data_IF_466897232191
#
_entry.id   IF_466897232191
#
_cell.length_a   1.000
_cell.length_b   1.000
_cell.length_c   1.000
_cell.angle_alpha   90.00
_cell.angle_beta   90.00
_cell.angle_gamma   90.00
#
_symmetry.space_group_name_H-M   'P 1'
#
loop_
_entity.id
_entity.type
_entity.pdbx_description
1 polymer ?
#
# COMPACT_ATOMS: atom_id res chain seq x y z
N UNK A 1 7.55 -13.26 22.12
CA UNK A 1 6.32 -12.61 21.28
C UNK A 1 6.37 -12.94 20.16
N UNK A 2 5.50 -13.57 19.86
CA UNK A 2 5.15 -14.23 18.28
C UNK A 2 4.21 -13.17 17.79
N UNK A 3 5.02 -12.18 16.49
CA UNK A 3 4.83 -11.86 15.23
C UNK A 3 3.38 -12.67 14.27
N UNK A 4 1.78 -13.13 14.88
CA UNK A 4 1.29 -13.71 13.60
C UNK A 4 0.94 -12.75 12.55
N UNK A 5 1.55 -13.39 11.13
CA UNK A 5 1.05 -12.84 10.39
C UNK A 5 -0.36 -12.23 10.23
N UNK A 6 -0.21 -10.86 9.67
CA UNK A 6 -1.63 -10.36 9.90
C UNK A 6 -1.80 -10.98 8.10
N UNK A 7 -3.43 -11.58 8.21
CA UNK A 7 -3.82 -12.02 6.54
C UNK A 7 -4.14 -10.57 6.06
N UNK A 8 -3.39 -11.01 4.49
CA UNK A 8 -3.33 -9.39 3.95
C UNK A 8 -4.81 -10.08 2.95
N UNK A 9 -5.89 -8.89 2.69
CA UNK A 9 -7.01 -9.42 2.76
C UNK A 9 -7.51 -8.70 1.02
N UNK A 10 -6.28 -8.17 0.55
CA UNK A 10 -6.17 -7.42 -1.03
C UNK A 10 -5.37 -7.88 -1.60
N UNK A 11 -4.85 -7.84 -2.86
CA UNK A 11 -3.77 -7.94 -3.85
C UNK A 11 -3.28 -6.76 -3.08
N UNK A 12 -4.14 -5.93 -3.21
CA UNK A 12 -2.97 -3.98 -2.99
C UNK A 12 -2.76 -3.87 -1.73
N UNK A 13 -3.35 -4.73 -0.79
CA UNK A 13 -2.20 -4.87 0.60
C UNK A 13 -1.11 -6.09 0.68
N UNK A 14 -1.14 -6.70 -0.20
CA UNK A 14 -0.03 -7.85 -0.36
C UNK A 14 0.90 -6.79 -1.49
N UNK A 15 0.26 -6.30 -2.23
CA UNK A 15 1.92 -5.85 -3.59
C UNK A 15 2.46 -4.70 -1.95
N UNK A 16 1.57 -3.96 -1.32
CA UNK A 16 2.51 -3.07 -0.46
C UNK A 16 3.31 -3.40 0.55
N UNK A 17 2.72 -4.77 0.88
CA UNK A 17 3.49 -5.02 1.58
C UNK A 17 5.35 -5.92 1.84
N UNK A 18 4.87 -6.66 0.21
CA UNK A 18 6.14 -6.71 -0.41
C UNK A 18 7.09 -5.82 -0.94
N UNK A 19 6.68 -4.84 -1.64
CA UNK A 19 7.30 -3.36 -2.12
C UNK A 19 7.99 -2.79 -0.61
N UNK A 20 7.43 -2.78 0.08
CA UNK A 20 8.05 -2.04 1.92
C UNK A 20 8.81 -3.14 1.99
N UNK A 21 8.73 -4.08 2.08
CA UNK A 21 9.75 -5.08 2.63
C UNK A 21 11.01 -4.76 2.25
N UNK A 22 11.35 -5.05 0.78
CA UNK A 22 12.37 -5.17 -0.33
C UNK A 22 13.18 -3.56 0.03
N UNK A 23 11.81 -2.41 -0.05
CA UNK A 23 12.36 -1.61 -0.03
C UNK A 23 13.02 -0.68 1.12
N UNK A 24 12.96 -1.11 2.63
CA UNK A 24 13.06 -1.52 3.59
C UNK A 24 14.78 -2.18 3.63
N UNK A 25 14.50 -2.82 3.08
CA UNK A 25 15.99 -4.08 3.06
C UNK A 25 17.09 -3.41 2.59
N UNK A 26 16.29 -2.16 0.74
CA UNK A 26 17.17 -1.91 -0.15
C UNK A 26 18.13 -0.38 1.03
N UNK A 27 17.13 0.24 1.91
CA UNK A 27 17.51 1.54 2.38
C UNK A 27 17.82 1.45 3.56
N UNK A 28 18.45 0.41 4.23
CA UNK A 28 19.09 0.05 5.79
C UNK A 28 19.74 -0.75 5.53
N UNK A 29 19.73 -1.56 4.51
CA UNK A 29 21.99 -2.38 3.99
C UNK A 29 22.67 -1.36 3.37
N UNK A 30 23.25 -1.41 3.77
CA UNK A 30 24.69 -0.99 2.99
C UNK A 30 25.08 -1.82 1.38
N UNK A 31 25.01 -1.07 0.22
CA UNK A 31 24.96 -1.43 -1.13
C UNK A 31 26.25 -2.39 -1.20
N UNK A 32 27.17 -3.04 -0.62
CA UNK A 32 28.17 -3.73 -0.19
C UNK A 32 27.90 -5.02 0.63
N UNK A 33 26.75 -5.19 1.15
CA UNK A 33 26.64 -6.42 1.83
C UNK A 33 25.11 -7.08 0.78
N UNK A 34 25.76 -8.42 1.17
CA UNK A 34 24.59 -9.42 0.07
C UNK A 34 23.21 -9.09 0.43
N UNK A 35 23.14 -8.57 2.19
CA UNK A 35 21.16 -8.51 1.47
C UNK A 35 21.03 -7.84 0.90
N UNK A 36 21.50 -6.85 0.66
CA UNK A 36 21.32 -5.35 -0.47
C UNK A 36 21.12 -5.68 -1.84
N UNK A 37 22.45 -6.22 -2.12
CA UNK A 37 21.87 -7.35 -3.47
C UNK A 37 20.78 -7.95 -3.62
N UNK A 38 20.67 -8.89 -2.92
CA UNK A 38 19.48 -9.82 -2.68
C UNK A 38 18.28 -9.26 -2.81
N UNK A 39 17.79 -7.86 -1.81
CA UNK A 39 16.68 -7.45 -1.89
C UNK A 39 16.39 -6.39 -3.45
N UNK A 40 17.80 -6.17 -4.24
CA UNK A 40 17.56 -5.25 -5.17
C UNK A 40 17.10 -6.53 -6.42
N UNK A 41 17.31 -7.91 -6.25
CA UNK A 41 17.12 -8.57 -7.58
C UNK A 41 15.82 -9.15 -7.49
N UNK A 42 15.17 -9.57 -6.55
CA UNK A 42 14.09 -9.57 -5.46
C UNK A 42 13.03 -8.19 -5.68
N UNK A 43 13.48 -7.32 -5.84
CA UNK A 43 12.73 -6.15 -6.38
C UNK A 43 12.32 -6.02 -7.24
N UNK A 44 13.14 -6.44 -8.21
CA UNK A 44 12.81 -6.29 -9.96
C UNK A 44 12.10 -6.93 -9.97
N UNK A 45 12.45 -8.77 -9.47
CA UNK A 45 11.48 -9.91 -9.83
C UNK A 45 9.99 -9.46 -9.20
N UNK A 46 10.22 -8.99 -7.99
CA UNK A 46 8.66 -8.56 -7.70
C UNK A 46 7.44 -7.71 -8.25
N UNK A 47 8.65 -6.77 -9.00
CA UNK A 47 7.91 -5.57 -10.04
C UNK A 47 6.75 -6.59 -11.19
N UNK A 48 8.21 -7.08 -11.60
CA UNK A 48 7.50 -7.47 -13.44
C UNK A 48 5.97 -9.23 -11.94
N UNK A 49 6.35 -9.89 -11.44
CA UNK A 49 5.58 -10.68 -11.13
C UNK A 49 4.06 -10.41 -10.49
N UNK A 50 4.19 -9.27 -9.97
CA UNK A 50 3.19 -7.96 -9.67
C UNK A 50 2.50 -7.45 -10.50
N UNK A 51 3.08 -7.12 -11.29
CA UNK A 51 2.43 -6.46 -12.78
C UNK A 51 1.83 -7.38 -13.60
N UNK A 52 2.29 -8.80 -13.62
CA UNK A 52 1.69 -9.63 -14.22
C UNK A 52 0.15 -10.35 -13.45
N UNK A 53 0.07 -9.99 -12.34
CA UNK A 53 -0.96 -11.01 -11.41
C UNK A 53 -2.30 -9.65 -11.77
N UNK A 54 -1.49 -8.35 -11.14
CA UNK A 54 -2.29 -7.12 -11.51
C UNK A 54 -3.29 -7.40 -13.33
N UNK A 55 -2.53 -7.75 -14.04
CA UNK A 55 -3.21 -7.58 -15.72
C UNK A 55 -3.78 -8.80 -15.66
N UNK A 56 -3.51 -9.99 -15.06
CA UNK A 56 -4.24 -10.92 -14.72
C UNK A 56 -5.76 -10.98 -14.14
N UNK A 57 -5.39 -10.63 -13.22
CA UNK A 57 -6.72 -9.57 -12.43
C UNK A 57 -7.59 -8.96 -13.12
N UNK A 58 -7.28 -7.92 -14.10
CA UNK A 58 -7.95 -7.22 -14.99
C UNK A 58 -8.25 -7.96 -15.35
N UNK A 59 -7.70 -8.78 -16.60
CA UNK A 59 -8.97 -9.57 -17.67
C UNK A 59 -9.70 -10.29 -16.81
N UNK A 60 -9.55 -11.18 -15.68
CA UNK A 60 -10.56 -11.26 -14.96
C UNK A 60 -11.71 -10.99 -14.92
N UNK A 61 -11.67 -9.57 -14.53
CA UNK A 61 -12.78 -8.80 -14.16
C UNK A 61 -12.82 -9.23 -12.29
N UNK A 62 -11.32 -9.26 -11.55
CA UNK A 62 -11.33 -9.50 -10.16
C UNK A 62 -10.79 -8.14 -9.77
N UNK A 63 -10.94 -6.72 -10.74
CA UNK A 63 -10.37 -5.55 -10.43
C UNK A 63 -11.05 -4.79 -9.31
N UNK A 64 -11.02 -5.17 -7.96
CA UNK A 64 -11.84 -4.62 -6.96
C UNK A 64 -11.95 -2.90 -7.54
N UNK A 65 -12.40 -1.76 -7.94
CA UNK A 65 -12.42 -0.80 -7.93
C UNK A 65 -11.82 0.05 -6.18
N UNK A 66 -11.14 0.47 -6.05
CA UNK A 66 -10.94 1.56 -4.50
C UNK A 66 -12.11 1.90 -4.16
N UNK A 67 -13.03 1.39 -3.25
CA UNK A 67 -13.97 2.48 -2.99
C UNK A 67 -13.66 3.44 -2.54
N UNK A 68 -14.73 4.23 -3.30
CA UNK A 68 -14.27 5.91 -3.58
C UNK A 68 -14.74 6.53 -1.99
N UNK A 69 -13.97 6.89 -1.19
CA UNK A 69 -14.06 7.34 0.16
C UNK A 69 -14.69 8.75 -0.46
N UNK A 70 -16.14 8.26 0.10
CA UNK A 70 -17.19 9.81 -0.06
C UNK A 70 -16.67 10.70 0.99
N UNK A 71 -15.64 11.87 0.71
CA UNK A 71 -15.62 13.02 1.71
C UNK A 71 -16.93 13.41 2.43
N UNK A 72 -17.11 12.99 3.56
CA UNK A 72 -18.18 13.29 4.35
C UNK A 72 -17.82 15.06 4.34
N UNK A 73 -18.37 15.80 3.29
CA UNK A 73 -18.41 17.24 3.85
C UNK A 73 -19.32 17.73 5.01
N UNK A 74 -18.85 17.32 6.25
CA UNK A 74 -19.87 17.97 7.10
C UNK A 74 -20.14 19.32 6.91
N UNK A 75 -21.51 19.81 6.72
CA UNK A 75 -21.51 20.97 7.00
C UNK A 75 -21.65 21.92 8.54
N UNK A 76 -20.35 22.15 9.03
CA UNK A 76 -20.81 23.13 10.39
C UNK A 76 -21.02 24.63 10.04
N UNK A 77 -22.30 24.38 10.58
CA UNK A 77 -23.43 25.45 10.65
C UNK A 77 -23.64 25.77 12.22
N UNK A 78 -22.36 26.53 12.40
CA UNK A 78 -22.34 26.86 13.58
C UNK A 78 -22.21 28.49 13.48
N UNK A 79 -23.99 28.45 13.26
CA UNK A 79 -24.28 30.35 13.47
C UNK A 79 -24.31 30.96 14.88
N UNK A 80 -23.40 31.97 14.60
CA UNK A 80 -22.75 32.98 15.35
C UNK A 80 -23.70 34.02 15.47
N UNK A 81 -24.91 33.94 16.41
CA UNK A 81 -25.76 34.85 16.28
C UNK A 81 -24.96 36.31 16.82
N UNK A 82 -25.40 37.42 16.52
CA UNK A 82 -24.72 38.34 17.08
C UNK A 82 -25.23 38.98 17.90
N UNK A 83 -24.47 39.09 19.20
CA UNK A 83 -25.08 40.25 20.23
C UNK A 83 -23.89 40.89 20.38
N UNK A 84 -24.78 42.46 19.74
CA UNK A 84 -23.46 43.66 20.61
C UNK A 84 -25.12 44.39 20.87
N UNK A 85 -25.10 44.95 21.68
CA UNK A 85 -25.92 46.06 22.67
C UNK A 85 -24.99 47.34 22.75
#
# INVERSE_FOLDING_TARGET
MGLQPRPKRTTAEFQRDVLLMLSNALLYNSSSHSVYSMAREMHEEAQLALGMLLAAQAHAGLCSAPPRRKRRLEPHAHAHKQRHT
#
